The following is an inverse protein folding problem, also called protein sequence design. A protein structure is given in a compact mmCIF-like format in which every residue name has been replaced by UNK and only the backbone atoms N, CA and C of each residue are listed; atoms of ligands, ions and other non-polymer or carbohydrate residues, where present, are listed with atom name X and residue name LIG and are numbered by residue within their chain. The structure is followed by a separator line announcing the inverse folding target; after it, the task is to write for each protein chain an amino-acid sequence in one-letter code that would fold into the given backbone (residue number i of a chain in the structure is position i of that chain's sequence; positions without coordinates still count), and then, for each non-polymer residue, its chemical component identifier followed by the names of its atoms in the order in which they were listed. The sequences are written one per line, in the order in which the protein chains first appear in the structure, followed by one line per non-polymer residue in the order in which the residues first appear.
data_IF_889539750484
#
_entry.id   IF_889539750484
#
_cell.length_a   1.000
_cell.length_b   1.000
_cell.length_c   1.000
_cell.angle_alpha   90.00
_cell.angle_beta   90.00
_cell.angle_gamma   90.00
#
_symmetry.space_group_name_H-M   'P 1'
#
loop_
_entity.id
_entity.type
_entity.pdbx_description
1 polymer ?
#
# COMPACT_ATOMS: atom_id res chain seq x y z
N UNK A 1 17.30 8.53 -27.94
CA UNK A 1 17.85 8.91 -27.62
C UNK A 1 17.65 10.26 -26.80
N UNK A 2 18.01 10.02 -25.56
CA UNK A 2 18.19 10.58 -24.30
C UNK A 2 19.43 10.83 -24.30
N UNK A 3 20.55 11.74 -25.01
CA UNK A 3 20.98 12.43 -23.94
C UNK A 3 20.34 12.61 -22.69
N UNK A 4 20.91 12.20 -21.55
CA UNK A 4 20.76 12.81 -19.94
C UNK A 4 21.49 14.05 -20.09
N UNK A 5 20.70 15.44 -20.91
CA UNK A 5 21.43 16.67 -20.21
C UNK A 5 21.10 16.23 -18.85
N UNK A 6 22.29 17.20 -18.03
CA UNK A 6 22.15 17.22 -16.96
C UNK A 6 21.13 17.59 -16.05
N UNK A 7 20.27 18.01 -16.72
CA UNK A 7 18.60 18.22 -16.22
C UNK A 7 17.80 17.70 -15.98
N UNK A 8 17.71 16.05 -16.70
CA UNK A 8 16.72 15.29 -17.01
C UNK A 8 17.15 14.19 -15.83
N UNK A 9 17.48 13.84 -14.89
CA UNK A 9 17.72 13.14 -14.04
C UNK A 9 16.49 13.66 -12.89
N UNK A 10 15.38 12.73 -12.98
CA UNK A 10 14.10 12.83 -12.05
C UNK A 10 14.16 12.64 -10.92
N UNK A 11 14.12 13.33 -9.84
CA UNK A 11 13.52 13.28 -8.58
C UNK A 11 12.22 11.88 -8.42
N UNK A 12 12.12 11.24 -7.67
CA UNK A 12 11.30 10.63 -7.28
C UNK A 12 10.07 10.92 -6.37
N UNK A 13 10.70 12.16 -5.94
CA UNK A 13 9.56 12.77 -5.33
C UNK A 13 8.43 13.65 -5.81
N UNK A 14 7.00 13.61 -5.28
CA UNK A 14 5.91 14.62 -6.08
C UNK A 14 6.25 15.72 -6.40
N UNK A 15 7.24 16.28 -5.36
CA UNK A 15 7.84 18.09 -5.74
C UNK A 15 8.37 17.66 -6.60
N UNK A 16 9.77 17.19 -6.77
CA UNK A 16 10.38 17.21 -8.25
C UNK A 16 10.03 16.97 -9.27
N UNK A 17 9.21 15.18 -9.26
CA UNK A 17 8.81 14.92 -10.07
C UNK A 17 7.42 15.80 -10.67
N UNK A 18 6.71 16.44 -10.14
CA UNK A 18 5.55 17.79 -10.44
C UNK A 18 6.07 18.73 -11.07
N UNK A 19 7.29 19.27 -10.40
CA UNK A 19 8.02 20.32 -10.65
C UNK A 19 8.53 20.45 -12.08
N UNK A 20 9.39 19.23 -12.32
CA UNK A 20 9.82 19.01 -13.69
C UNK A 20 8.74 19.07 -14.87
N UNK A 21 7.60 18.35 -14.61
CA UNK A 21 7.11 17.78 -15.52
C UNK A 21 5.99 19.74 -15.68
N UNK A 22 5.50 19.96 -14.62
CA UNK A 22 4.72 22.01 -14.36
C UNK A 22 6.70 22.52 -15.22
N UNK A 23 7.39 22.59 -15.44
CA UNK A 23 8.67 23.18 -16.17
C UNK A 23 7.97 22.76 -17.60
N UNK A 24 8.59 21.67 -17.57
CA UNK A 24 8.17 21.17 -19.26
C UNK A 24 6.98 21.49 -19.83
N UNK A 25 5.73 21.84 -19.47
CA UNK A 25 4.96 22.06 -19.37
C UNK A 25 4.53 23.56 -19.63
N UNK A 26 5.23 24.42 -19.18
CA UNK A 26 5.69 26.11 -19.02
C UNK A 26 6.32 26.43 -19.80
N UNK A 27 7.25 25.45 -20.65
CA UNK A 27 8.28 25.62 -21.71
C UNK A 27 7.53 24.94 -22.86
N UNK A 28 6.39 24.42 -23.34
CA UNK A 28 5.78 24.13 -24.11
C UNK A 28 4.61 24.66 -24.00
N UNK A 29 4.20 25.85 -22.94
CA UNK A 29 3.10 26.79 -23.13
C UNK A 29 3.04 27.85 -23.97
N UNK A 30 2.09 27.72 -25.26
CA UNK A 30 2.23 28.86 -25.50
C UNK A 30 1.15 30.14 -25.69
N UNK A 31 0.61 29.90 -24.49
CA UNK A 31 -0.62 30.95 -23.30
C UNK A 31 0.23 31.35 -22.42
N UNK A 32 0.18 33.18 -22.51
CA UNK A 32 1.28 33.68 -21.48
C UNK A 32 0.59 33.23 -19.59
N UNK A 33 -0.60 33.24 -19.50
CA UNK A 33 -1.15 32.83 -18.74
C UNK A 33 -1.04 31.54 -18.06
N UNK A 34 -0.65 30.56 -19.10
CA UNK A 34 -0.64 28.87 -18.65
C UNK A 34 1.07 28.99 -18.34
N UNK A 35 2.20 29.88 -18.88
CA UNK A 35 3.28 29.90 -18.78
C UNK A 35 3.46 30.51 -17.16
N UNK A 36 2.67 31.41 -16.91
CA UNK A 36 2.64 32.18 -15.63
C UNK A 36 2.53 30.99 -14.38
N UNK A 37 1.36 30.30 -14.48
CA UNK A 37 1.24 29.83 -13.53
C UNK A 37 1.84 28.56 -13.67
N UNK A 38 2.27 27.80 -14.26
CA UNK A 38 3.35 26.77 -14.35
C UNK A 38 4.60 27.42 -13.74
N UNK A 39 5.03 28.66 -14.18
CA UNK A 39 6.29 28.72 -13.43
C UNK A 39 6.05 29.35 -12.11
N UNK A 40 4.88 29.41 -11.49
CA UNK A 40 5.06 29.82 -9.93
C UNK A 40 4.92 28.07 -9.61
N UNK A 41 4.21 27.38 -10.28
CA UNK A 41 3.91 25.87 -10.03
C UNK A 41 5.19 24.94 -9.91
N UNK A 42 6.13 25.45 -10.69
CA UNK A 42 7.38 24.90 -10.28
C UNK A 42 8.47 25.03 -9.40
N UNK A 43 8.24 26.02 -8.60
CA UNK A 43 8.90 26.72 -7.08
C UNK A 43 10.22 27.01 -7.57
N UNK A 44 10.45 27.92 -8.75
CA UNK A 44 11.59 27.92 -8.91
C UNK A 44 12.69 26.59 -9.73
N UNK A 45 11.95 25.78 -9.72
CA UNK A 45 13.21 24.52 -10.14
C UNK A 45 13.98 24.84 -11.77
N UNK A 46 14.78 24.91 -11.48
CA UNK A 46 15.97 25.31 -12.64
C UNK A 46 16.35 24.01 -13.67
N UNK A 47 16.72 23.31 -13.07
CA UNK A 47 16.67 21.90 -14.19
C UNK A 47 18.70 21.48 -14.19
N UNK A 48 18.97 22.44 -12.79
CA UNK A 48 20.58 22.39 -13.11
C UNK A 48 21.21 21.26 -12.42
N UNK A 49 22.69 20.71 -12.53
CA UNK A 49 22.92 19.58 -12.30
C UNK A 49 23.18 19.56 -10.34
N UNK A 50 23.32 20.77 -10.00
CA UNK A 50 23.28 20.91 -8.21
C UNK A 50 22.03 21.08 -8.05
N UNK A 51 20.79 21.57 -8.73
CA UNK A 51 19.45 21.36 -8.35
C UNK A 51 19.44 19.79 -8.09
N UNK A 52 19.85 18.79 -9.06
CA UNK A 52 19.16 17.62 -8.99
C UNK A 52 19.82 17.07 -7.85
N UNK A 53 21.29 16.73 -7.75
CA UNK A 53 22.19 16.54 -6.89
C UNK A 53 21.68 16.76 -5.47
N UNK A 54 21.46 18.27 -5.17
CA UNK A 54 20.50 18.46 -3.39
C UNK A 54 19.25 17.73 -3.47
N UNK A 55 18.33 17.66 -4.67
CA UNK A 55 17.51 16.67 -4.60
C UNK A 55 17.66 15.44 -4.06
N UNK A 56 18.49 14.36 -5.13
CA UNK A 56 18.24 13.62 -4.51
C UNK A 56 19.27 13.42 -2.83
N UNK A 57 19.94 14.04 -2.57
CA UNK A 57 20.34 14.05 -1.25
C UNK A 57 18.91 14.51 -0.39
N UNK A 58 18.28 15.59 -0.66
CA UNK A 58 16.87 15.89 0.20
C UNK A 58 15.98 15.03 0.51
N UNK A 59 15.78 14.48 -1.08
CA UNK A 59 14.80 13.07 -0.70
C UNK A 59 14.99 11.40 -0.25
N UNK A 60 16.64 11.73 -0.43
CA UNK A 60 17.20 10.43 0.64
C UNK A 60 17.01 10.54 2.12
N UNK A 61 17.46 11.77 2.81
CA UNK A 61 17.24 12.36 4.13
C UNK A 61 15.37 11.97 4.18
N UNK A 62 14.87 12.57 3.18
CA UNK A 62 13.42 12.40 3.63
C UNK A 62 12.37 11.21 3.83
N UNK A 63 13.10 10.28 2.87
CA UNK A 63 12.84 8.85 3.06
C UNK A 63 13.67 8.15 3.96
N UNK A 64 14.06 8.31 4.66
CA UNK A 64 14.92 8.02 5.89
C UNK A 64 14.05 8.50 6.99
N UNK A 65 13.63 9.76 7.18
CA UNK A 65 12.78 10.19 7.90
C UNK A 65 11.08 9.59 7.92
N UNK A 66 10.52 9.19 6.66
CA UNK A 66 9.42 8.78 6.60
C UNK A 66 9.42 7.83 7.26
N UNK A 67 9.98 6.68 7.06
CA UNK A 67 10.03 5.21 7.35
C UNK A 67 9.48 5.21 8.64
N UNK A 68 10.65 5.62 9.59
CA UNK A 68 10.12 5.46 11.28
C UNK A 68 9.28 6.33 11.52
N UNK A 69 8.64 7.41 10.70
CA UNK A 69 7.66 8.04 11.07
C UNK A 69 6.34 7.19 10.54
N UNK A 70 6.12 6.55 9.42
CA UNK A 70 5.34 5.84 9.40
C UNK A 70 5.12 4.55 9.94
N UNK A 71 5.85 3.78 10.48
CA UNK A 71 6.06 2.95 11.58
C UNK A 71 5.43 3.49 12.61
N UNK A 72 5.97 4.95 13.23
CA UNK A 72 5.16 5.55 14.84
C UNK A 72 3.96 5.52 14.72
N UNK A 73 3.44 6.50 13.48
CA UNK A 73 2.08 6.74 13.13
C UNK A 73 1.19 5.59 13.15
N UNK A 74 1.19 4.16 12.27
CA UNK A 74 0.58 3.30 12.63
C UNK A 74 0.73 2.60 14.30
N UNK A 75 1.83 2.47 14.82
CA UNK A 75 2.37 2.24 15.95
C UNK A 75 0.97 2.94 16.82
N UNK A 76 0.88 4.56 16.78
CA UNK A 76 0.61 5.14 17.63
C UNK A 76 -1.53 5.13 17.63
N UNK A 77 -1.43 4.72 16.26
CA UNK A 77 -2.89 5.08 15.88
C UNK A 77 -3.21 3.58 16.32
N UNK A 78 -2.82 2.37 16.89
CA UNK A 78 -3.39 0.98 17.11
C UNK A 78 -3.41 1.04 18.44
N UNK A 79 -2.83 2.45 19.14
CA UNK A 79 -2.75 2.53 20.34
C UNK A 79 -4.21 2.76 20.83
N UNK A 80 -4.75 3.67 19.92
CA UNK A 80 -6.64 3.79 20.44
C UNK A 80 -7.28 2.36 20.62
N UNK A 81 -6.87 0.86 20.16
CA UNK A 81 -7.55 0.19 20.23
C UNK A 81 -7.06 -0.64 21.51
N UNK A 82 -5.57 -1.03 21.44
CA UNK A 82 -5.31 -2.06 22.47
C UNK A 82 -4.78 -1.49 24.09
N UNK A 83 -4.89 -0.07 24.15
CA UNK A 83 -5.76 0.81 25.95
C UNK A 83 -6.81 0.89 25.67
N UNK A 84 -7.79 0.50 24.79
CA UNK A 84 -8.87 1.05 24.78
C UNK A 84 -9.78 -1.19 26.35
N UNK A 85 -10.89 -0.68 26.88
CA UNK A 85 -11.52 -1.26 27.81
C UNK A 85 -12.00 -2.10 27.12
N UNK A 86 -12.57 -2.89 25.85
CA UNK A 86 -13.32 -3.46 24.55
C UNK A 86 -12.78 -5.04 24.54
N UNK A 87 -13.35 -5.55 24.83
CA UNK A 87 -12.60 -7.20 24.77
C UNK A 87 -12.62 -7.59 23.45
N UNK A 88 -11.34 -8.23 23.39
CA UNK A 88 -10.97 -8.46 21.71
C UNK A 88 -10.08 -7.34 21.08
N UNK A 89 -9.71 -5.96 21.60
CA UNK A 89 -9.20 -5.12 21.32
C UNK A 89 -8.32 -4.91 22.23
N UNK A 90 -8.29 -4.57 23.68
CA UNK A 90 -7.01 -4.56 24.74
C UNK A 90 -6.27 -5.89 24.14
N UNK A 91 -5.30 -5.58 23.75
CA UNK A 91 -4.23 -6.41 23.61
C UNK A 91 -3.11 -5.57 22.79
N UNK A 92 -1.58 -6.26 23.76
CA UNK A 92 -0.42 -5.88 23.37
C UNK A 92 0.47 -6.14 22.04
N UNK A 93 -0.33 -6.94 20.87
CA UNK A 93 0.12 -7.37 19.91
C UNK A 93 -0.37 -6.74 18.87
N UNK A 94 -1.38 -5.21 19.31
CA UNK A 94 -2.18 -4.65 18.44
C UNK A 94 -0.97 -3.65 17.65
N UNK A 95 -0.09 -3.14 18.44
CA UNK A 95 1.06 -2.50 17.61
C UNK A 95 1.80 -2.77 16.47
N UNK A 96 2.54 -4.28 16.50
CA UNK A 96 2.99 -4.58 15.86
C UNK A 96 2.41 -5.35 14.70
N UNK A 97 1.29 -6.07 14.85
CA UNK A 97 0.32 -6.26 13.95
C UNK A 97 0.00 -5.29 13.02
N UNK A 98 -0.71 -4.30 13.36
CA UNK A 98 -1.07 -2.98 12.60
C UNK A 98 -0.03 -2.74 11.58
N UNK A 99 1.06 -2.68 12.31
CA UNK A 99 1.79 -2.32 11.02
C UNK A 99 2.15 -3.11 10.26
N UNK A 100 2.25 -4.56 10.43
CA UNK A 100 3.03 -5.73 9.24
C UNK A 100 1.22 -5.71 8.39
N UNK A 101 0.62 -4.89 9.74
CA UNK A 101 -1.04 -5.10 8.08
C UNK A 101 -1.28 -3.91 7.40
N UNK A 102 -0.52 -3.24 7.88
CA UNK A 102 -0.57 -1.56 6.99
C UNK A 102 0.33 -2.04 5.20
N UNK A 103 1.63 -2.72 5.86
CA UNK A 103 2.90 -2.76 4.82
C UNK A 103 2.02 -3.96 4.00
N UNK A 104 1.61 -4.87 4.68
CA UNK A 104 0.73 -6.40 3.91
C UNK A 104 -0.48 -5.81 2.67
N UNK A 105 -1.43 -5.00 3.51
CA UNK A 105 -2.41 -4.41 2.48
C UNK A 105 -1.68 -3.43 1.48
N UNK A 106 -0.89 -2.35 2.23
CA UNK A 106 0.02 -1.52 1.36
C UNK A 106 0.44 -2.34 -0.33
N UNK A 107 1.41 -2.88 0.04
CA UNK A 107 1.71 -3.94 -0.86
C UNK A 107 1.15 -5.03 -2.00
N UNK A 108 0.04 -4.68 -1.81
CA UNK A 108 -0.72 -5.57 -2.28
C UNK A 108 -1.91 -4.76 -2.85
N UNK A 109 -2.42 -3.53 -2.41
CA UNK A 109 -3.40 -2.18 -2.99
C UNK A 109 -2.10 -2.04 -4.15
N UNK A 110 -0.91 -1.49 -4.01
CA UNK A 110 -0.12 -1.10 -4.92
C UNK A 110 0.50 -2.04 -6.58
N UNK A 111 0.76 -3.52 -5.70
CA UNK A 111 0.74 -4.40 -6.87
C UNK A 111 -0.74 -4.35 -7.80
N UNK A 112 -1.36 -4.36 -7.48
CA UNK A 112 -2.86 -4.83 -8.20
C UNK A 112 -2.99 -3.74 -9.24
N UNK A 113 -3.04 -2.30 -8.55
CA UNK A 113 -2.67 -0.97 -9.23
C UNK A 113 -1.51 -1.15 -10.57
N UNK A 114 -0.40 -1.51 -9.94
CA UNK A 114 0.58 -1.65 -11.02
C UNK A 114 0.67 -2.69 -12.08
N UNK A 115 -0.11 -4.05 -11.74
CA UNK A 115 0.12 -5.13 -13.09
C UNK A 115 -1.61 -4.29 -13.92
N UNK A 116 -2.28 -3.79 -13.27
CA UNK A 116 -3.03 -2.72 -14.50
C UNK A 116 -2.33 -2.11 -15.61
N UNK A 117 -1.78 -0.91 -14.29
CA UNK A 117 -1.13 0.01 -15.39
C UNK A 117 -0.02 -0.63 -15.85
N UNK A 118 0.98 -1.73 -15.81
CA UNK A 118 1.55 -2.40 -16.64
C UNK A 118 1.27 -2.92 -18.29
N UNK A 119 -0.05 -2.93 -17.88
CA UNK A 119 -1.06 -3.78 -19.17
C UNK A 119 -1.03 -2.25 -19.90
N UNK A 120 -1.90 -1.56 -19.27
CA UNK A 120 -2.78 -0.32 -19.76
C UNK A 120 -1.67 0.50 -20.44
N UNK A 121 -0.84 0.77 -19.58
CA UNK A 121 0.14 1.81 -20.20
C UNK A 121 1.28 0.98 -21.31
N UNK A 122 2.03 -0.34 -21.01
CA UNK A 122 2.69 -0.82 -21.72
C UNK A 122 3.60 -0.90 -21.22
N UNK A 123 4.04 -1.01 -20.27
CA UNK A 123 4.85 -1.03 -18.86
C UNK A 123 5.72 -1.96 -19.32
N UNK A 124 5.23 -2.96 -19.69
CA UNK A 124 6.14 -4.15 -19.28
C UNK A 124 7.91 -4.62 -19.67
N UNK A 125 8.41 -3.52 -20.79
CA UNK A 125 10.05 -3.69 -20.29
C UNK A 125 10.66 -2.72 -18.61
N UNK A 126 9.61 -2.08 -18.52
CA UNK A 126 10.49 -1.14 -17.16
C UNK A 126 9.86 -2.05 -15.86
N UNK A 127 8.42 -2.82 -15.91
CA UNK A 127 7.87 -3.63 -14.72
C UNK A 127 8.41 -4.56 -14.96
N UNK A 128 9.52 -5.53 -14.87
CA UNK A 128 9.78 -6.63 -14.92
C UNK A 128 9.10 -7.76 -14.45
N UNK A 129 8.91 -9.34 -14.14
CA UNK A 129 8.42 -10.00 -13.58
C UNK A 129 9.01 -10.20 -12.13
N UNK A 130 10.53 -9.99 -12.20
CA UNK A 130 11.17 -9.94 -10.99
C UNK A 130 10.60 -8.47 -10.17
N UNK A 131 10.54 -7.40 -10.43
CA UNK A 131 9.65 -6.67 -8.98
C UNK A 131 8.56 -7.03 -8.68
N UNK A 132 7.21 -7.85 -9.87
CA UNK A 132 6.49 -8.23 -8.91
C UNK A 132 6.81 -10.04 -7.99
N UNK A 133 7.79 -10.13 -8.60
CA UNK A 133 8.14 -11.18 -7.41
C UNK A 133 8.56 -10.88 -6.23
N UNK A 134 9.08 -9.79 -6.38
CA UNK A 134 9.93 -8.93 -5.23
C UNK A 134 8.86 -8.66 -4.38
N UNK A 135 7.73 -8.03 -4.51
CA UNK A 135 6.28 -7.54 -4.36
C UNK A 135 5.77 -8.83 -3.56
N UNK A 136 5.88 -9.82 -4.19
CA UNK A 136 5.17 -11.16 -4.08
C UNK A 136 5.84 -11.60 -2.32
N UNK A 137 7.02 -11.25 -2.48
CA UNK A 137 7.66 -11.82 -1.07
C UNK A 137 7.21 -11.08 -0.01
N UNK A 138 7.81 -10.08 -0.24
CA UNK A 138 6.77 -8.88 0.57
C UNK A 138 5.62 -8.94 1.29
N UNK A 139 4.77 -9.34 0.72
CA UNK A 139 3.41 -9.77 0.56
C UNK A 139 3.37 -10.87 1.46
N UNK A 140 4.01 -12.41 1.12
CA UNK A 140 4.18 -13.50 2.14
C UNK A 140 4.68 -13.13 3.35
N UNK A 141 6.36 -12.46 3.75
CA UNK A 141 6.42 -12.37 4.75
C UNK A 141 5.69 -11.51 5.81
N UNK A 142 5.11 -9.85 5.17
CA UNK A 142 3.88 -9.36 5.99
C UNK A 142 2.51 -10.37 6.20
N UNK A 143 2.20 -11.22 5.41
CA UNK A 143 1.05 -11.88 5.26
C UNK A 143 1.17 -12.97 6.55
N UNK A 144 2.41 -13.51 6.44
CA UNK A 144 3.31 -14.48 7.67
C UNK A 144 3.03 -14.08 9.01
N UNK A 145 3.96 -12.60 9.02
CA UNK A 145 3.78 -11.96 10.59
C UNK A 145 2.25 -11.89 10.85
N UNK A 146 1.51 -11.12 10.05
CA UNK A 146 -0.13 -11.08 10.44
C UNK A 146 -1.00 -12.34 10.67
N UNK A 147 -0.46 -13.41 10.49
CA UNK A 147 -1.23 -14.90 10.66
C UNK A 147 -0.48 -15.43 11.63
N UNK A 148 0.88 -15.15 12.33
CA UNK A 148 1.39 -15.04 13.11
C UNK A 148 0.81 -14.42 14.49
N UNK A 149 0.12 -12.98 14.28
CA UNK A 149 -0.50 -12.46 15.19
C UNK A 149 -1.64 -12.69 15.12
N UNK A 150 -2.59 -13.08 14.65
CA UNK A 150 -4.16 -13.60 14.83
C UNK A 150 -3.68 -14.84 15.65
N UNK A 151 -2.78 -16.00 15.66
CA UNK A 151 -2.95 -17.08 16.48
C UNK A 151 -2.35 -16.25 18.31
N UNK A 152 -1.34 -15.51 17.79
CA UNK A 152 -1.19 -14.48 18.96
C UNK A 152 -2.49 -14.07 19.91
N UNK A 153 -3.21 -13.75 19.49
CA UNK A 153 -4.12 -12.78 19.90
C UNK A 153 -5.19 -14.08 20.21
N UNK A 154 -5.46 -15.63 19.44
CA UNK A 154 -6.06 -16.81 20.04
C UNK A 154 -5.53 -16.80 21.03
N UNK A 155 -4.63 -17.19 21.32
CA UNK A 155 -3.43 -17.88 22.04
C UNK A 155 -3.51 -17.46 23.81
N UNK A 156 -3.49 -15.84 23.76
CA UNK A 156 -3.95 -14.65 24.58
C UNK A 156 -4.97 -15.08 25.11
N UNK A 157 -6.28 -14.66 24.15
CA UNK A 157 -7.32 -14.90 24.64
C UNK A 157 -8.02 -16.09 25.45
N UNK A 158 -6.80 -17.15 25.40
CA UNK A 158 -7.74 -18.44 25.92
C UNK A 158 -6.71 -18.58 26.85
N UNK A 159 -5.21 -18.28 27.06
CA UNK A 159 -4.30 -18.42 28.50
C UNK A 159 -4.85 -17.39 29.37
N UNK A 160 -5.21 -15.60 29.19
CA UNK A 160 -5.68 -15.25 29.77
C UNK A 160 -6.19 -15.47 31.19
N UNK A 161 -7.61 -16.42 30.83
CA UNK A 161 -8.72 -16.70 31.54
C UNK A 161 -10.18 -16.03 31.73
N UNK A 162 -9.40 -14.81 30.91
CA UNK A 162 -10.68 -13.90 31.16
C UNK A 162 -11.86 -14.30 30.32
N UNK A 163 -13.49 -14.33 30.87
CA UNK A 163 -14.10 -14.79 29.99
C UNK A 163 -14.87 -14.20 28.88
N UNK A 164 -14.66 -12.45 29.33
CA UNK A 164 -15.11 -11.71 28.19
C UNK A 164 -14.52 -11.96 26.91
N UNK A 165 -12.82 -11.58 27.28
CA UNK A 165 -12.13 -12.00 25.80
C UNK A 165 -12.56 -13.23 24.94
N UNK A 166 -12.71 -14.20 25.78
CA UNK A 166 -12.75 -15.90 25.03
C UNK A 166 -13.93 -15.99 24.79
N UNK A 167 -15.36 -15.00 25.33
CA UNK A 167 -16.49 -15.19 24.79
C UNK A 167 -16.35 -14.42 23.40
N UNK A 168 -15.55 -13.00 23.30
CA UNK A 168 -15.51 -12.30 22.35
C UNK A 168 -14.23 -12.84 20.63
N UNK A 169 -13.66 -13.87 21.08
CA UNK A 169 -12.87 -14.81 20.44
C UNK A 169 -13.80 -15.82 19.81
N UNK A 170 -14.39 -16.43 20.74
CA UNK A 170 -15.67 -17.24 20.59
C UNK A 170 -16.71 -17.00 19.58
N UNK A 171 -16.94 -16.05 19.73
CA UNK A 171 -18.25 -15.34 19.29
C UNK A 171 -17.87 -14.92 17.91
N UNK A 172 -16.50 -14.48 17.58
CA UNK A 172 -15.61 -13.95 15.84
C UNK A 172 -16.40 -15.77 15.31
N UNK A 173 -15.92 -16.34 16.10
CA UNK A 173 -15.47 -17.83 15.58
C UNK A 173 -16.83 -18.38 15.11
N UNK A 174 -18.09 -18.46 15.99
CA UNK A 174 -19.04 -19.21 15.87
C UNK A 174 -20.31 -18.56 16.01
N UNK A 175 -20.60 -17.28 16.40
CA UNK A 175 -21.44 -15.84 16.75
C UNK A 175 -21.60 -15.62 15.05
N UNK A 176 -22.64 -14.88 15.18
CA UNK A 176 -23.97 -14.64 13.64
C UNK A 176 -22.90 -14.05 12.40
N UNK A 177 -21.44 -13.46 13.37
CA UNK A 177 -20.57 -12.82 11.74
C UNK A 177 -19.47 -13.95 11.45
N UNK A 178 -19.24 -15.24 12.06
CA UNK A 178 -18.75 -16.12 11.52
C UNK A 178 -18.32 -16.45 10.12
N UNK A 179 -18.62 -16.41 9.21
CA UNK A 179 -18.64 -16.22 7.61
C UNK A 179 -17.80 -15.19 7.39
N UNK A 180 -17.44 -13.53 8.18
CA UNK A 180 -16.61 -12.56 8.01
C UNK A 180 -15.25 -13.00 8.18
N UNK A 181 -15.36 -13.60 9.78
CA UNK A 181 -13.77 -14.12 10.35
C UNK A 181 -13.14 -14.89 9.61
N UNK A 182 -14.02 -16.29 8.72
CA UNK A 182 -13.59 -17.55 8.18
C UNK A 182 -12.77 -16.97 6.93
N UNK A 183 -13.83 -15.76 6.36
CA UNK A 183 -13.46 -15.30 5.07
C UNK A 183 -12.06 -14.72 5.27
N UNK A 184 -11.90 -13.68 6.73
CA UNK A 184 -10.85 -13.05 6.86
C UNK A 184 -9.34 -13.82 7.05
N UNK A 185 -9.70 -14.97 7.43
CA UNK A 185 -8.49 -16.22 7.99
C UNK A 185 -7.87 -16.49 6.64
N UNK A 186 -9.21 -16.73 5.75
CA UNK A 186 -8.83 -17.40 4.18
C UNK A 186 -7.82 -16.64 3.42
N UNK A 187 -8.47 -15.26 3.27
CA UNK A 187 -7.69 -14.49 2.10
C UNK A 187 -6.15 -13.76 2.78
N UNK A 188 -6.12 -13.88 3.86
CA UNK A 188 -5.37 -13.02 5.26
C UNK A 188 -4.12 -14.14 5.92
N UNK A 189 -4.44 -15.35 5.91
CA UNK A 189 -3.50 -16.27 6.10
C UNK A 189 -3.24 -17.30 5.22
N UNK A 190 -4.05 -17.96 4.94
CA UNK A 190 -4.14 -18.95 3.63
C UNK A 190 -4.10 -18.77 2.21
N UNK A 191 -3.98 -17.46 2.06
CA UNK A 191 -3.68 -17.18 0.70
C UNK A 191 -2.45 -16.70 0.31
N UNK A 192 -1.54 -15.65 1.67
CA UNK A 192 -0.30 -15.78 0.86
C UNK A 192 0.70 -16.64 1.24
N UNK A 193 0.22 -17.70 1.93
CA UNK A 193 1.10 -18.86 1.93
C UNK A 193 1.22 -20.10 0.87
N UNK A 194 0.79 -19.50 -0.57
CA UNK A 194 0.11 -20.24 -1.68
C UNK A 194 1.63 -19.46 -2.43
N UNK A 195 1.93 -18.38 -2.28
CA UNK A 195 3.16 -17.59 -2.93
C UNK A 195 4.69 -18.36 -2.52
N UNK A 196 4.54 -19.50 -1.18
CA UNK A 196 5.85 -20.29 -0.87
C UNK A 196 6.03 -20.83 -2.36
N UNK A 197 4.98 -21.11 -3.28
CA UNK A 197 5.62 -21.87 -4.59
C UNK A 197 5.96 -21.21 -5.63
N UNK A 198 7.05 -21.03 -6.10
CA UNK A 198 7.76 -19.65 -6.90
C UNK A 198 7.22 -20.01 -8.47
N UNK A 199 6.65 -20.85 -8.49
CA UNK A 199 5.48 -21.12 -10.17
C UNK A 199 4.29 -20.14 -9.62
N UNK A 200 3.64 -20.15 -8.88
CA UNK A 200 2.94 -19.02 -8.50
C UNK A 200 3.32 -17.81 -8.14
N UNK A 201 4.46 -17.61 -7.59
CA UNK A 201 4.95 -16.02 -7.14
C UNK A 201 5.42 -15.40 -7.96
N UNK A 202 6.04 -16.29 -9.28
CA UNK A 202 6.44 -15.54 -10.70
C UNK A 202 5.13 -15.27 -11.58
N UNK A 203 4.00 -15.48 -11.45
CA UNK A 203 2.92 -15.67 -11.90
C UNK A 203 1.99 -14.27 -11.89
N UNK A 204 2.21 -13.68 -12.87
CA UNK A 204 1.74 -12.41 -13.16
C UNK A 204 -0.46 -12.44 -12.78
N UNK A 205 -0.60 -13.55 -13.12
CA UNK A 205 -2.35 -13.66 -13.10
C UNK A 205 -2.40 -13.89 -11.43
N UNK A 206 -1.66 -15.39 -11.19
CA UNK A 206 -1.58 -15.81 -9.74
C UNK A 206 -1.04 -14.48 -8.76
N UNK A 207 -0.36 -13.73 -9.01
CA UNK A 207 -0.20 -12.31 -8.21
C UNK A 207 -1.00 -11.38 -8.32
N UNK A 208 -1.91 -11.57 -9.39
CA UNK A 208 -3.42 -9.67 -9.58
C UNK A 208 -4.23 -10.78 -8.51
N UNK A 209 -4.74 -11.93 -8.88
CA UNK A 209 -5.83 -12.16 -7.95
C UNK A 209 -5.48 -12.73 -6.59
N UNK A 210 -4.08 -13.01 -6.56
CA UNK A 210 -3.94 -12.84 -4.37
C UNK A 210 -3.63 -11.74 -4.07
N UNK A 211 -3.62 -10.75 -5.10
CA UNK A 211 -3.35 -9.09 -4.39
C UNK A 211 -4.61 -8.82 -3.88
N UNK A 212 -5.88 -8.96 -5.14
CA UNK A 212 -7.12 -8.65 -4.59
C UNK A 212 -8.22 -9.42 -3.60
N UNK A 213 -7.62 -10.64 -3.29
CA UNK A 213 -7.71 -11.78 -2.08
C UNK A 213 -7.34 -10.44 -0.80
N UNK A 214 -6.26 -10.47 -1.08
CA UNK A 214 -5.25 -9.97 0.21
C UNK A 214 -6.52 -8.08 0.63
N UNK A 215 -6.42 -7.91 -0.29
CA UNK A 215 -7.39 -6.65 -0.67
C UNK A 215 -8.45 -6.52 0.05
N UNK A 216 -9.42 -7.66 -0.50
CA UNK A 216 -10.54 -8.34 0.43
C UNK A 216 -10.60 -8.77 1.78
N UNK A 217 -9.43 -9.40 2.33
CA UNK A 217 -8.96 -9.92 3.57
C UNK A 217 -8.79 -8.65 4.37
N UNK A 218 -8.59 -7.77 4.35
CA UNK A 218 -7.66 -6.74 4.85
C UNK A 218 -9.25 -5.68 5.25
N UNK A 219 -9.94 -5.86 4.27
CA UNK A 219 -11.54 -5.09 4.24
C UNK A 219 -12.00 -5.71 5.37
N UNK A 220 -12.53 -6.99 5.25
CA UNK A 220 -12.60 -7.78 6.00
C UNK A 220 -12.27 -8.01 7.68
N UNK A 221 -11.04 -7.89 7.98
CA UNK A 221 -10.26 -7.51 8.72
C UNK A 221 -10.68 -6.87 10.00
N UNK A 222 -10.80 -5.36 9.21
CA UNK A 222 -11.63 -4.31 9.83
C UNK A 222 -12.98 -4.53 10.14
N UNK A 223 -13.69 -4.92 9.53
CA UNK A 223 -15.08 -5.26 9.95
C UNK A 223 -15.13 -6.38 11.05
N UNK A 224 -14.50 -7.53 10.97
CA UNK A 224 -14.36 -8.23 11.93
C UNK A 224 -13.85 -7.52 13.72
N UNK A 225 -12.85 -6.48 13.42
CA UNK A 225 -11.97 -5.82 14.68
C UNK A 225 -13.27 -5.20 15.58
N UNK A 226 -14.25 -4.42 14.30
CA UNK A 226 -15.01 -3.23 14.94
C UNK A 226 -16.37 -3.84 15.22
N UNK A 227 -16.72 -4.71 13.65
CA UNK A 227 -18.76 -5.05 14.22
C UNK A 227 -18.82 -6.21 15.40
N UNK A 228 -17.88 -7.21 15.13
CA UNK A 228 -17.76 -8.00 16.00
C UNK A 228 -17.67 -8.26 17.50
N UNK A 229 -16.48 -6.95 17.67
CA UNK A 229 -16.50 -6.82 18.70
C UNK A 229 -17.06 -5.50 19.59
N UNK A 230 -18.43 -4.88 18.77
CA UNK A 230 -19.11 -4.00 18.98
C UNK A 230 -20.49 -4.09 19.44
N UNK A 231 -20.85 -5.21 18.64
CA UNK A 231 -21.92 -5.93 18.49
C UNK A 231 -22.60 -6.65 19.77
N UNK A 232 -21.63 -6.76 20.84
CA UNK A 232 -22.09 -7.82 21.91
C UNK A 232 -20.23 -7.30 22.67
N UNK A 233 -21.07 -6.20 23.39
CA UNK A 233 -19.78 -5.70 24.53
C UNK A 233 -20.33 -6.06 25.70
N UNK A 234 -19.79 -5.19 26.96
CA UNK A 234 -19.91 -5.94 28.22
C UNK A 234 -21.14 -5.44 28.43
N UNK A 235 -21.93 -4.53 27.86
CA UNK A 235 -23.79 -4.27 28.59
C UNK A 235 -24.71 -4.94 27.50
N UNK A 236 -25.17 -5.87 28.12
CA UNK A 236 -26.20 -6.08 27.39
C UNK A 236 -27.10 -5.51 26.55
N UNK A 237 -27.45 -4.32 27.06
CA UNK A 237 -28.68 -3.31 26.80
C UNK A 237 -28.62 -2.82 25.53
N UNK A 238 -26.61 -2.89 25.25
CA UNK A 238 -26.28 -1.98 23.80
C UNK A 238 -26.10 -3.04 22.83
N UNK A 239 -26.03 -4.35 23.09
CA UNK A 239 -26.18 -5.45 22.19
C UNK A 239 -27.29 -4.97 20.60
N UNK A 240 -26.40 -5.15 19.68
CA UNK A 240 -27.46 -5.07 18.61
C UNK A 240 -26.39 -5.63 17.10
N UNK A 241 -27.47 -5.53 16.22
CA UNK A 241 -26.75 -6.62 15.07
C UNK A 241 -26.85 -5.85 14.00
N UNK A 242 -25.59 -5.56 13.53
CA UNK A 242 -25.30 -4.45 12.32
C UNK A 242 -25.96 -4.87 11.04
N UNK A 243 -26.76 -4.35 10.55
CA UNK A 243 -26.57 -4.12 9.02
C UNK A 243 -26.71 -2.80 8.13
N UNK A 244 -25.70 -3.20 7.14
CA UNK A 244 -25.78 -1.68 6.32
C UNK A 244 -26.88 -1.18 5.96
N UNK A 245 -26.95 -0.14 5.90
CA UNK A 245 -27.96 0.52 5.49
C UNK A 245 -27.31 0.69 3.56
N UNK A 246 -28.89 1.10 2.64
CA UNK A 246 -28.32 1.55 1.33
C UNK A 246 -27.32 2.97 1.30
N UNK A 247 -27.43 3.66 2.38
CA UNK A 247 -26.21 4.70 2.11
C UNK A 247 -25.13 4.33 2.75
N UNK A 248 -24.97 3.05 3.41
CA UNK A 248 -23.60 2.90 3.80
C UNK A 248 -22.90 2.34 2.97
N UNK A 249 -23.91 1.36 2.48
CA UNK A 249 -23.07 0.66 0.74
C UNK A 249 -22.90 1.76 -0.42
N UNK A 250 -23.57 2.86 -0.45
CA UNK A 250 -23.70 4.07 -1.30
C UNK A 250 -22.07 4.87 -0.97
N UNK A 251 -21.87 4.64 0.18
CA UNK A 251 -20.87 5.89 0.75
C UNK A 251 -19.73 4.80 0.30
N UNK A 252 -19.83 3.90 0.89
CA UNK A 252 -18.63 2.85 0.39
C UNK A 252 -18.61 2.41 -1.25
N UNK A 253 -19.02 2.46 -2.25
CA UNK A 253 -18.85 2.70 -3.39
C UNK A 253 -18.84 3.42 -4.03
N UNK A 254 -18.84 4.74 -3.19
CA UNK A 254 -18.94 6.13 -3.70
C UNK A 254 -17.25 6.39 -3.38
N UNK A 255 -16.56 6.42 -2.13
CA UNK A 255 -15.45 6.42 -1.62
C UNK A 255 -14.58 5.50 -2.56
N UNK A 256 -14.56 4.28 -3.21
CA UNK A 256 -13.70 3.24 -4.00
C UNK A 256 -13.71 4.39 -5.48
N UNK A 257 -14.59 4.02 -5.72
CA UNK A 257 -15.05 5.29 -7.26
C UNK A 257 -14.33 6.87 -7.32
N UNK A 258 -14.15 7.21 -6.12
CA UNK A 258 -13.40 8.54 -5.82
C UNK A 258 -12.10 8.52 -5.87
N UNK A 259 -12.15 7.31 -5.16
CA UNK A 259 -10.10 6.79 -5.30
C UNK A 259 -9.62 6.36 -6.47
N UNK A 260 -10.81 5.51 -7.89
CA UNK A 260 -10.53 5.73 -8.51
C UNK A 260 -10.16 6.19 -9.73
N UNK A 261 -11.31 7.59 -9.47
CA UNK A 261 -11.38 8.66 -9.96
C UNK A 261 -9.83 9.69 -10.19
N UNK A 262 -9.89 9.74 -9.03
CA UNK A 262 -8.33 10.73 -8.74
C UNK A 262 -7.05 9.95 -9.12
N UNK A 263 -6.90 8.38 -8.96
CA UNK A 263 -5.90 7.65 -9.45
C UNK A 263 -5.73 7.72 -11.22
N UNK A 264 -6.88 7.97 -11.52
CA UNK A 264 -6.97 7.71 -13.19
C UNK A 264 -6.53 9.05 -13.97
N UNK A 265 -7.11 10.32 -13.20
CA UNK A 265 -6.44 11.19 -13.29
C UNK A 265 -5.29 11.86 -13.32
N UNK A 266 -5.09 11.12 -12.02
CA UNK A 266 -3.27 11.10 -11.74
C UNK A 266 -2.23 10.56 -13.37
N UNK A 267 -2.99 8.84 -13.29
CA UNK A 267 -2.19 8.55 -14.18
C UNK A 267 -2.56 9.05 -15.41
N UNK A 268 -3.55 10.05 -16.04
CA UNK A 268 -3.32 10.84 -17.19
C UNK A 268 -2.45 11.53 -17.31
N UNK A 269 -2.22 12.70 -16.39
CA UNK A 269 -1.48 13.86 -16.21
C UNK A 269 -0.16 13.60 -15.82
N UNK A 270 0.30 12.27 -15.01
CA UNK A 270 1.65 11.74 -14.40
C UNK A 270 2.10 10.85 -15.22
N UNK A 271 3.48 10.24 -15.12
CA UNK A 271 3.90 9.38 -15.90
C UNK A 271 3.73 8.46 -14.17
N UNK A 272 3.34 7.18 -14.61
CA UNK A 272 2.95 6.30 -13.34
C UNK A 272 3.95 5.84 -12.97
N UNK A 273 4.86 5.70 -13.52
CA UNK A 273 6.15 5.11 -12.71
C UNK A 273 7.21 6.38 -13.36
N UNK A 274 8.37 6.18 -11.90
CA UNK A 274 9.12 7.56 -12.16
C UNK A 274 10.30 7.67 -13.08
N UNK A 275 10.51 8.26 -13.79
CA UNK A 275 10.99 8.43 -15.28
C UNK A 275 12.70 8.45 -14.83
N UNK A 276 13.25 9.31 -13.34
CA UNK A 276 14.48 9.04 -13.08
C UNK A 276 14.98 7.63 -12.72
N UNK A 277 14.20 7.14 -11.32
CA UNK A 277 14.62 5.53 -11.68
C UNK A 277 14.98 4.47 -12.89
N UNK A 278 14.45 4.92 -13.98
CA UNK A 278 13.99 3.94 -14.95
C UNK A 278 15.26 4.87 -15.65
N UNK A 279 15.82 6.28 -16.11
CA UNK A 279 16.80 6.67 -16.40
C UNK A 279 18.27 5.95 -16.04
N UNK A 280 18.24 5.92 -14.35
CA UNK A 280 19.04 5.18 -13.85
C UNK A 280 19.77 3.96 -13.87
N UNK A 281 18.74 3.21 -13.93
CA UNK A 281 18.68 2.15 -14.55
C UNK A 281 19.21 1.26 -16.17
N UNK A 282 18.73 2.23 -16.78
CA UNK A 282 19.13 2.50 -18.01
C UNK A 282 20.79 2.32 -18.33
N UNK A 283 20.79 3.57 -17.66
CA UNK A 283 22.22 3.46 -17.55
C UNK A 283 23.20 2.75 -17.43
N UNK A 284 23.11 2.16 -16.25
CA UNK A 284 23.42 0.65 -15.32
C UNK A 284 23.59 -0.06 -16.67
N UNK A 285 22.07 -0.58 -16.87
CA UNK A 285 22.26 -1.39 -18.06
C UNK A 285 23.02 -1.44 -19.41
N UNK A 286 23.02 0.40 -19.76
CA UNK A 286 23.86 0.28 -20.94
C UNK A 286 25.42 0.26 -20.62
N UNK A 287 25.75 0.60 -19.73
CA UNK A 287 26.99 0.28 -19.22
C UNK A 287 27.61 -1.19 -19.10
N UNK A 288 26.78 -2.37 -18.39
CA UNK A 288 26.78 -3.67 -18.35
C UNK A 288 26.83 -4.13 -19.58
N UNK A 289 26.08 -3.75 -21.05
CA UNK A 289 25.73 -4.06 -22.17
C UNK A 289 27.11 -3.30 -23.04
N UNK A 290 27.63 -2.25 -22.78
CA UNK A 290 29.12 -2.07 -23.05
C UNK A 290 30.06 -3.32 -22.67
N UNK A 291 30.30 -3.41 -21.36
CA UNK A 291 31.27 -4.27 -21.15
C UNK A 291 31.59 -5.77 -21.72
N UNK A 292 29.75 -6.09 -21.74
CA UNK A 292 30.02 -7.63 -22.26
C UNK A 292 29.68 -7.67 -23.91
N UNK A 293 30.53 -6.71 -24.93
CA UNK A 293 29.95 -6.28 -26.29
C UNK A 293 31.89 -6.35 -26.12
N UNK A 294 32.26 -5.70 -25.45
CA UNK A 294 34.13 -5.52 -25.02
C UNK A 294 34.75 -6.58 -24.56
N UNK A 295 34.03 -7.83 -24.00
CA UNK A 295 34.57 -9.22 -23.73
C UNK A 295 34.78 -9.90 -25.38
#
# INVERSE_FOLDING_TARGET
FFQAEDGIRDPLWSRGLGDVYKRQIRDRAVKPFRKKIYSLLSFGWSGRAKDWQRFEEVSLVLAGLATPLVLSVHTIVSFDFATSVIPGWHTTIFPPYFVAGAIFSGFAMVQTLLIIMRKVSRLESYITLQHIEMMNIVIMITGSIVGCAYITELFIAWYSGVEYEQYAFLNRATGPYWWAYFLMMSCNVVSPQVMWIKKIRTNIIWSFIISIVVNIGMWFERFVIIVTSLHRDYLPSSWTMFSPTFVDIGIFLGTIGFFFVLFLLYARSFPVVAQAEIKTILKSSGEIYKKNRDK
#
